data_IF_286213227029
#
_entry.id   IF_286213227029
#
_cell.length_a   1.000
_cell.length_b   1.000
_cell.length_c   1.000
_cell.angle_alpha   90.00
_cell.angle_beta   90.00
_cell.angle_gamma   90.00
#
_symmetry.space_group_name_H-M   'P 1'
#
loop_
_entity.id
_entity.type
_entity.pdbx_description
1 polymer ?
#
# COMPACT_ATOMS: atom_id res chain seq x y z
N UNK A 1 34.58 79.20 -17.38
CA UNK A 1 33.77 79.83 -16.20
C UNK A 1 33.06 78.33 -15.41
N UNK A 2 33.11 78.80 -13.90
CA UNK A 2 33.08 77.74 -13.32
C UNK A 2 31.85 77.47 -12.99
N UNK A 3 31.15 76.09 -12.50
CA UNK A 3 30.72 76.54 -10.88
C UNK A 3 30.52 74.73 -10.14
N UNK A 4 31.09 74.34 -9.60
CA UNK A 4 31.04 73.20 -8.23
C UNK A 4 29.80 72.93 -7.79
N UNK A 5 29.80 71.27 -7.62
CA UNK A 5 29.36 70.80 -6.13
C UNK A 5 27.74 70.94 -6.04
N UNK A 6 27.28 69.20 -6.40
CA UNK A 6 26.46 68.43 -4.91
C UNK A 6 26.72 67.11 -4.40
N UNK A 7 27.40 66.32 -4.11
CA UNK A 7 27.36 65.00 -3.76
C UNK A 7 26.34 64.84 -2.28
N UNK A 8 25.11 64.32 -2.24
CA UNK A 8 24.47 63.84 -1.11
C UNK A 8 23.47 62.66 -1.46
N UNK A 9 23.92 61.22 -1.22
CA UNK A 9 23.14 60.20 -0.25
C UNK A 9 22.76 59.06 -0.67
N UNK A 10 22.65 58.23 -0.43
CA UNK A 10 21.82 57.05 -0.24
C UNK A 10 20.67 56.62 -0.35
N UNK A 11 19.99 55.50 -0.95
CA UNK A 11 19.27 54.98 -0.97
C UNK A 11 18.71 53.61 -1.60
N UNK A 12 19.12 52.95 -1.55
CA UNK A 12 19.55 51.51 -2.05
C UNK A 12 18.64 50.68 -1.00
N UNK A 13 17.04 50.88 -1.50
CA UNK A 13 16.15 49.93 -1.17
C UNK A 13 16.59 48.22 -1.85
N UNK A 14 17.25 47.47 -1.18
CA UNK A 14 17.25 45.83 -1.57
C UNK A 14 16.33 45.73 -1.26
N UNK A 15 15.71 45.45 -2.44
CA UNK A 15 14.92 43.99 -2.59
C UNK A 15 15.01 42.57 -2.45
N UNK A 16 15.41 41.86 -1.26
CA UNK A 16 15.33 40.60 -0.78
C UNK A 16 14.14 39.98 -1.99
N UNK A 17 14.33 39.35 -3.13
CA UNK A 17 13.77 38.58 -3.68
C UNK A 17 13.81 37.46 -3.21
N UNK A 18 12.88 37.00 -2.35
CA UNK A 18 12.63 35.34 -1.84
C UNK A 18 12.35 34.84 -3.01
N UNK A 19 13.68 34.10 -3.28
CA UNK A 19 13.81 33.15 -4.35
C UNK A 19 12.77 31.71 -3.78
N UNK A 20 11.69 31.58 -4.06
CA UNK A 20 10.78 30.65 -3.65
C UNK A 20 11.34 29.29 -4.88
N UNK A 21 12.91 28.36 -3.84
CA UNK A 21 12.87 27.16 -4.81
C UNK A 21 12.11 26.31 -4.94
N UNK A 22 11.38 26.06 -6.16
CA UNK A 22 10.40 24.74 -6.51
C UNK A 22 11.03 24.09 -5.96
N UNK A 23 10.31 23.25 -4.88
CA UNK A 23 10.58 21.34 -5.17
C UNK A 23 10.02 20.55 -6.28
N UNK A 24 11.40 20.78 -7.06
CA UNK A 24 10.94 19.60 -7.96
C UNK A 24 10.46 18.24 -7.60
N UNK A 25 9.03 18.37 -7.99
CA UNK A 25 8.58 16.58 -7.81
C UNK A 25 8.93 15.62 -8.90
N UNK A 26 9.91 15.22 -8.72
CA UNK A 26 10.96 13.97 -9.74
C UNK A 26 9.71 13.54 -9.79
N UNK A 27 8.82 13.71 -10.68
CA UNK A 27 8.26 12.64 -12.16
C UNK A 27 9.33 11.97 -12.55
N UNK A 28 8.97 10.73 -12.90
CA UNK A 28 9.79 9.61 -13.79
C UNK A 28 9.45 9.99 -15.54
N UNK A 29 9.83 10.22 -16.19
CA UNK A 29 10.18 10.44 -18.03
C UNK A 29 9.09 8.62 -18.11
N UNK A 30 7.96 8.55 -18.67
CA UNK A 30 7.64 7.31 -18.91
C UNK A 30 8.57 7.13 -20.45
N UNK A 31 8.93 5.76 -20.69
CA UNK A 31 9.61 5.02 -22.27
C UNK A 31 10.20 4.12 -21.42
N UNK A 32 10.74 3.51 -20.35
CA UNK A 32 11.30 1.95 -20.49
C UNK A 32 10.64 1.94 -19.20
N UNK A 33 10.77 0.28 -19.62
CA UNK A 33 10.35 -0.68 -17.56
C UNK A 33 11.48 -2.08 -18.05
N UNK A 34 12.26 -2.05 -16.91
CA UNK A 34 12.52 -1.84 -15.72
C UNK A 34 13.03 0.28 -15.76
N UNK A 35 12.64 0.58 -14.92
CA UNK A 35 13.79 2.55 -15.31
C UNK A 35 14.82 2.15 -14.73
N UNK A 36 15.80 3.45 -15.28
CA UNK A 36 17.14 2.94 -14.85
C UNK A 36 17.73 3.05 -13.71
N UNK A 37 16.98 3.62 -12.73
CA UNK A 37 17.21 4.21 -11.03
C UNK A 37 15.96 3.93 -10.59
N UNK A 38 16.13 3.86 -9.40
CA UNK A 38 15.03 3.92 -7.89
C UNK A 38 14.63 5.44 -7.34
N UNK A 39 13.66 6.15 -8.05
CA UNK A 39 13.41 7.39 -7.51
C UNK A 39 12.18 7.60 -6.20
N UNK A 40 12.27 8.26 -5.32
CA UNK A 40 11.47 7.93 -4.58
C UNK A 40 10.97 6.87 -3.62
N UNK A 41 12.19 6.55 -3.24
CA UNK A 41 12.41 5.15 -2.49
C UNK A 41 12.36 5.27 -0.83
N UNK A 42 11.21 5.04 0.25
CA UNK A 42 11.51 5.46 1.29
C UNK A 42 12.18 4.32 2.29
N UNK A 43 11.61 3.17 2.05
CA UNK A 43 11.57 1.67 2.78
C UNK A 43 12.98 0.72 2.26
N UNK A 44 12.79 0.93 1.36
CA UNK A 44 13.39 -0.19 0.07
C UNK A 44 14.87 0.64 0.28
N UNK A 45 16.12 -0.11 0.06
CA UNK A 45 17.73 0.94 0.30
C UNK A 45 17.67 1.24 -1.37
N UNK A 46 18.45 2.96 -1.33
CA UNK A 46 18.47 3.27 -2.77
C UNK A 46 19.49 2.33 -3.79
N UNK A 47 20.55 1.32 -2.76
CA UNK A 47 21.45 0.61 -3.71
C UNK A 47 20.87 -0.63 -4.21
N UNK A 48 19.60 -1.14 -3.71
CA UNK A 48 18.86 -2.54 -3.98
C UNK A 48 18.80 -2.40 -5.55
N UNK A 49 19.54 -3.63 -6.11
CA UNK A 49 19.32 -3.95 -7.48
C UNK A 49 17.72 -4.09 -8.10
N UNK A 50 17.44 -2.81 -9.23
CA UNK A 50 16.38 -2.79 -9.90
C UNK A 50 15.70 -3.79 -10.18
N UNK A 51 15.78 -4.89 -10.57
CA UNK A 51 15.20 -6.43 -11.16
C UNK A 51 14.86 -7.34 -9.73
N UNK A 52 15.87 -7.05 -8.36
CA UNK A 52 15.09 -7.11 -7.12
C UNK A 52 14.34 -6.69 -6.60
N UNK A 53 13.98 -5.63 -7.03
CA UNK A 53 12.49 -4.18 -6.60
C UNK A 53 11.69 -5.03 -7.15
N UNK A 54 11.59 -5.17 -8.63
CA UNK A 54 10.52 -5.66 -9.29
C UNK A 54 9.68 -6.75 -8.82
N UNK A 55 11.12 -7.72 -8.73
CA UNK A 55 10.44 -9.13 -7.94
C UNK A 55 9.68 -8.99 -6.86
N UNK A 56 9.97 -7.70 -5.62
CA UNK A 56 9.07 -7.79 -4.72
C UNK A 56 8.26 -6.77 -5.02
N UNK A 57 7.79 -6.12 -5.66
CA UNK A 57 6.68 -5.54 -6.77
C UNK A 57 5.58 -6.42 -7.10
N UNK A 58 6.07 -7.54 -7.39
CA UNK A 58 5.40 -8.84 -8.12
C UNK A 58 4.81 -9.60 -6.48
N UNK A 59 5.48 -9.74 -5.96
CA UNK A 59 5.52 -10.34 -4.59
C UNK A 59 4.06 -9.77 -3.84
N UNK A 60 4.13 -8.22 -4.11
CA UNK A 60 3.05 -7.55 -3.45
C UNK A 60 1.57 -7.76 -3.94
N UNK A 61 2.28 -7.68 -5.27
CA UNK A 61 0.66 -7.58 -6.12
C UNK A 61 0.56 -9.18 -6.16
N UNK A 62 1.17 -9.72 -6.09
CA UNK A 62 0.37 -11.45 -5.89
C UNK A 62 -0.53 -11.53 -4.51
N UNK A 63 0.42 -11.08 -3.52
CA UNK A 63 0.20 -11.25 -2.58
C UNK A 63 -1.40 -10.85 -2.32
N UNK A 64 -1.39 -9.41 -2.17
CA UNK A 64 -2.99 -8.47 -2.40
C UNK A 64 -3.91 -9.04 -3.29
N UNK A 65 -3.74 -9.50 -4.49
CA UNK A 65 -4.63 -9.64 -5.64
C UNK A 65 -5.04 -8.89 -6.53
N UNK A 66 -4.36 -7.54 -6.42
CA UNK A 66 -3.79 -6.44 -7.48
C UNK A 66 -3.07 -6.08 -8.30
N UNK A 67 -2.89 -5.63 -9.22
CA UNK A 67 -2.15 -5.10 -10.41
C UNK A 67 -1.45 -3.95 -9.79
N UNK A 68 -0.13 -3.81 -10.88
CA UNK A 68 0.79 -2.45 -10.11
C UNK A 68 -0.01 -0.80 -10.49
N UNK A 69 -0.86 -1.05 -11.07
CA UNK A 69 -1.92 0.13 -10.68
C UNK A 69 -2.70 0.74 -9.90
N UNK A 70 -2.50 -0.72 -9.00
CA UNK A 70 -3.42 -0.34 -7.82
C UNK A 70 -2.53 0.73 -6.84
N UNK A 71 -1.37 0.89 -6.85
CA UNK A 71 -0.39 1.46 -5.88
C UNK A 71 0.45 2.73 -7.00
N UNK A 72 0.70 1.82 -8.03
CA UNK A 72 1.59 3.36 -8.68
C UNK A 72 0.52 4.25 -10.06
N UNK A 73 1.20 5.14 -10.07
CA UNK A 73 0.11 5.86 -11.20
C UNK A 73 0.35 5.37 -12.58
N UNK A 74 -0.46 5.10 -13.34
CA UNK A 74 -0.43 4.18 -14.36
C UNK A 74 -1.98 3.80 -15.26
N UNK A 75 -1.95 3.53 -16.38
CA UNK A 75 -3.65 2.66 -16.68
C UNK A 75 -3.17 1.62 -17.01
N UNK A 76 -4.29 0.77 -16.67
CA UNK A 76 -4.90 -0.63 -16.64
C UNK A 76 -4.75 -1.29 -18.42
N UNK A 77 -4.04 -2.34 -18.46
CA UNK A 77 -3.73 -2.67 -20.26
C UNK A 77 -2.57 -2.25 -20.79
N UNK A 78 -2.30 -1.02 -20.29
CA UNK A 78 -1.15 -0.10 -21.16
C UNK A 78 0.44 -0.80 -20.56
N UNK A 79 1.08 -0.60 -21.25
CA UNK A 79 2.40 -0.95 -21.34
C UNK A 79 3.17 -0.32 -19.73
N UNK A 80 3.71 -0.68 -19.26
CA UNK A 80 4.74 -0.71 -17.86
C UNK A 80 5.31 0.72 -17.81
N UNK A 81 6.39 1.00 -19.07
CA UNK A 81 7.03 1.96 -19.55
C UNK A 81 6.02 3.45 -19.71
N UNK A 82 5.14 3.31 -19.77
CA UNK A 82 3.81 4.38 -19.29
C UNK A 82 3.51 4.74 -18.24
N UNK A 83 3.92 4.30 -17.06
CA UNK A 83 3.95 4.45 -15.74
C UNK A 83 4.62 5.10 -15.03
N UNK A 84 3.95 6.07 -13.98
CA UNK A 84 4.97 6.86 -13.02
C UNK A 84 5.26 5.92 -12.05
N UNK A 85 6.39 5.38 -11.72
CA UNK A 85 6.38 4.66 -10.66
C UNK A 85 6.93 5.58 -9.06
N UNK A 86 7.41 6.46 -8.86
CA UNK A 86 7.75 7.61 -8.56
C UNK A 86 6.92 8.00 -7.25
N UNK A 87 5.99 8.35 -8.98
CA UNK A 87 4.72 9.82 -8.02
C UNK A 87 4.01 9.07 -7.03
N UNK A 88 3.46 9.87 -6.12
CA UNK A 88 3.38 9.76 -5.02
C UNK A 88 1.36 9.98 -4.54
N UNK A 89 1.01 9.58 -5.61
CA UNK A 89 -0.64 10.46 -5.79
C UNK A 89 -1.62 9.27 -4.77
N UNK A 90 -0.94 8.19 -4.93
CA UNK A 90 -2.19 7.32 -4.65
C UNK A 90 -1.83 6.84 -3.07
N UNK A 91 -2.87 6.68 -2.19
CA UNK A 91 -3.06 6.51 -1.13
C UNK A 91 -2.47 5.07 -0.77
N UNK A 92 -2.82 4.20 -1.26
CA UNK A 92 -2.48 2.83 -1.39
C UNK A 92 -1.12 2.76 -1.61
N UNK A 93 -0.29 3.13 -2.31
CA UNK A 93 1.22 3.19 -2.35
C UNK A 93 1.62 3.97 -0.80
N UNK A 94 1.18 4.71 0.08
CA UNK A 94 1.52 5.20 1.09
C UNK A 94 1.25 4.13 2.31
N UNK A 95 -0.01 3.53 2.21
CA UNK A 95 -0.40 2.33 2.69
C UNK A 95 0.67 1.41 2.92
N UNK A 96 1.08 1.01 1.89
CA UNK A 96 2.29 -0.46 1.12
C UNK A 96 3.38 -0.12 2.07
N UNK A 97 3.93 1.53 2.33
CA UNK A 97 5.06 1.74 2.47
C UNK A 97 5.09 1.04 4.14
N UNK A 98 3.89 1.83 4.74
CA UNK A 98 3.30 1.30 6.38
C UNK A 98 3.42 -0.05 6.79
N UNK A 99 2.46 -0.74 5.72
CA UNK A 99 2.92 -2.49 5.88
C UNK A 99 4.27 -2.94 5.62
N UNK A 100 5.22 -2.49 4.63
CA UNK A 100 6.20 -2.83 5.02
C UNK A 100 7.27 -2.69 6.23
N UNK A 101 7.03 -1.38 6.70
CA UNK A 101 7.97 -1.39 8.21
C UNK A 101 7.08 -1.89 8.71
N UNK A 102 5.48 -2.57 8.76
CA UNK A 102 5.15 -3.01 9.97
C UNK A 102 5.38 -4.39 9.82
N UNK A 103 5.45 -5.75 8.64
CA UNK A 103 5.98 -6.70 8.70
C UNK A 103 7.54 -6.82 8.62
N UNK A 104 8.55 -5.90 8.06
CA UNK A 104 9.66 -6.17 8.96
C UNK A 104 9.10 -5.80 10.60
N UNK A 105 8.96 -5.03 11.37
CA UNK A 105 8.33 -5.03 12.90
C UNK A 105 8.53 -6.52 13.04
N UNK A 106 7.73 -6.87 13.00
CA UNK A 106 6.88 -8.29 12.95
C UNK A 106 7.96 -9.38 13.07
N UNK A 107 8.94 -9.33 12.01
CA UNK A 107 9.68 -10.44 11.84
C UNK A 107 10.59 -10.18 12.23
N UNK A 108 11.03 -9.11 12.87
CA UNK A 108 12.26 -8.32 14.17
C UNK A 108 12.05 -9.04 15.29
N UNK A 109 10.30 -9.66 15.46
CA UNK A 109 9.99 -10.08 17.10
C UNK A 109 9.81 -11.40 17.04
N UNK A 110 9.47 -12.05 15.76
CA UNK A 110 9.38 -13.54 15.64
C UNK A 110 9.90 -14.54 16.71
N UNK A 111 11.33 -13.83 17.18
CA UNK A 111 12.40 -14.52 17.34
C UNK A 111 12.16 -14.46 19.06
N UNK A 112 11.20 -13.08 19.39
CA UNK A 112 11.25 -13.00 20.90
C UNK A 112 9.75 -14.11 21.27
N UNK A 113 8.95 -15.34 20.58
CA UNK A 113 8.26 -16.12 20.83
C UNK A 113 8.72 -17.06 21.85
N UNK A 114 7.75 -17.43 22.81
CA UNK A 114 7.99 -18.92 23.49
C UNK A 114 8.45 -20.22 22.70
N UNK A 115 10.07 -20.56 23.07
CA UNK A 115 10.17 -21.48 22.61
C UNK A 115 9.95 -22.76 23.18
N UNK A 116 8.88 -23.59 22.36
CA UNK A 116 9.03 -25.17 22.80
C UNK A 116 10.04 -25.79 22.59
N UNK A 117 11.28 -26.58 23.02
CA UNK A 117 12.77 -27.41 22.94
C UNK A 117 12.79 -27.58 21.53
N UNK A 118 11.50 -27.58 20.49
CA UNK A 118 12.01 -28.40 19.20
C UNK A 118 11.61 -27.84 18.10
N UNK A 119 10.96 -26.27 18.16
CA UNK A 119 10.44 -25.43 17.54
C UNK A 119 11.97 -24.49 16.48
N UNK A 120 11.97 -25.24 15.41
CA UNK A 120 12.77 -23.75 14.70
C UNK A 120 12.11 -22.76 14.43
N UNK A 121 12.10 -21.42 15.14
CA UNK A 121 11.67 -20.04 14.43
C UNK A 121 12.11 -19.98 13.60
N UNK A 122 13.54 -20.26 13.45
CA UNK A 122 14.50 -19.88 11.98
C UNK A 122 14.00 -19.78 10.64
N UNK A 123 13.11 -20.17 10.48
CA UNK A 123 12.71 -20.15 8.87
C UNK A 123 11.01 -19.36 9.17
N UNK A 124 10.39 -18.81 9.99
CA UNK A 124 9.36 -18.51 10.44
C UNK A 124 9.30 -17.07 9.73
N UNK A 125 8.85 -16.64 8.64
CA UNK A 125 8.60 -15.20 7.94
C UNK A 125 7.14 -14.82 7.88
N UNK A 126 6.90 -13.56 8.60
CA UNK A 126 5.52 -13.10 7.75
C UNK A 126 5.71 -12.06 6.86
N UNK A 127 4.71 -12.82 5.82
CA UNK A 127 4.99 -12.06 4.50
C UNK A 127 3.71 -11.25 4.21
N UNK A 128 3.38 -10.93 3.13
CA UNK A 128 2.19 -9.81 2.32
C UNK A 128 0.86 -11.07 2.69
N UNK A 129 1.45 -12.02 1.73
CA UNK A 129 0.56 -13.27 2.13
C UNK A 129 0.71 -13.94 2.93
N UNK A 130 1.12 -13.95 4.15
CA UNK A 130 0.27 -14.45 5.49
C UNK A 130 -0.83 -14.01 6.07
N UNK A 131 -1.17 -12.25 5.52
CA UNK A 131 -2.40 -12.09 5.73
C UNK A 131 -3.23 -12.03 4.23
N UNK A 132 -2.72 -10.98 3.47
CA UNK A 132 -3.66 -11.10 2.45
C UNK A 132 -4.18 -11.84 1.40
N UNK A 133 -3.83 -13.14 1.50
CA UNK A 133 -3.63 -14.41 1.28
C UNK A 133 -4.98 -13.98 -0.25
N UNK A 134 -4.49 -13.23 -1.62
CA UNK A 134 -4.53 -12.71 -2.82
C UNK A 134 -5.85 -11.60 -2.72
N UNK A 135 -6.08 -10.85 -1.57
CA UNK A 135 -7.34 -9.85 -1.14
C UNK A 135 -6.46 -8.94 -0.86
N UNK A 136 -7.03 -8.21 -1.14
CA UNK A 136 -6.14 -6.27 -1.02
C UNK A 136 -6.66 -5.70 0.45
N UNK A 137 -7.64 -6.53 0.70
CA UNK A 137 -8.37 -6.20 2.68
C UNK A 137 -8.51 -7.61 2.75
N UNK A 138 -7.52 -7.75 4.31
CA UNK A 138 -7.26 -8.98 4.63
C UNK A 138 -8.48 -9.28 5.98
N UNK A 139 -9.95 -9.15 5.40
CA UNK A 139 -10.38 -9.24 6.85
C UNK A 139 -11.23 -10.85 6.54
N UNK A 140 -11.41 -11.33 7.96
CA UNK A 140 -11.97 -12.85 7.50
C UNK A 140 -13.51 -12.58 6.84
N UNK A 141 -14.09 -13.97 6.81
CA UNK A 141 -15.24 -13.80 6.10
C UNK A 141 -16.15 -13.43 6.73
N UNK A 142 -16.14 -13.52 7.98
CA UNK A 142 -17.22 -13.61 9.01
C UNK A 142 -17.52 -12.14 9.26
N UNK A 143 -16.26 -11.60 9.42
CA UNK A 143 -16.18 -10.02 9.33
C UNK A 143 -16.94 -9.14 7.84
N UNK A 144 -16.51 -9.55 6.82
CA UNK A 144 -16.94 -9.30 5.88
C UNK A 144 -18.92 -9.51 5.72
N UNK A 145 -19.21 -10.50 5.94
CA UNK A 145 -20.69 -11.24 6.09
C UNK A 145 -21.45 -9.79 6.94
N UNK A 146 -20.71 -9.45 7.95
CA UNK A 146 -21.26 -9.25 8.97
C UNK A 146 -21.15 -7.58 8.84
N UNK A 147 -20.41 -7.31 8.24
CA UNK A 147 -20.18 -5.67 7.61
C UNK A 147 -21.51 -5.69 6.69
N UNK A 148 -21.59 -6.60 5.79
CA UNK A 148 -22.56 -6.12 4.72
C UNK A 148 -24.05 -6.64 4.99
N UNK A 149 -24.04 -6.87 5.85
CA UNK A 149 -25.25 -7.40 6.47
C UNK A 149 -25.74 -6.24 7.44
N UNK A 150 -24.89 -5.62 8.03
CA UNK A 150 -25.43 -4.32 9.36
C UNK A 150 -25.55 -3.59 8.18
N UNK A 151 -24.16 -3.01 7.01
CA UNK A 151 -24.74 -1.50 6.26
C UNK A 151 -25.77 -2.08 4.60
N UNK A 152 -26.01 -3.32 4.51
CA UNK A 152 -27.25 -3.62 3.38
C UNK A 152 -27.80 -4.48 3.13
N UNK A 153 -27.87 -5.31 4.40
CA UNK A 153 -29.03 -6.23 4.91
C UNK A 153 -28.71 -7.65 4.47
N UNK A 154 -29.46 -8.53 5.22
CA UNK A 154 -28.92 -9.83 4.98
C UNK A 154 -28.90 -10.32 3.78
N UNK A 155 -29.78 -10.13 2.63
CA UNK A 155 -29.95 -10.75 1.46
C UNK A 155 -28.60 -10.26 0.62
N UNK A 156 -28.28 -9.09 0.95
CA UNK A 156 -27.11 -8.36 0.44
C UNK A 156 -25.50 -9.14 0.94
N UNK A 157 -25.61 -9.41 1.78
CA UNK A 157 -24.67 -10.41 2.59
C UNK A 157 -24.60 -12.17 2.42
N UNK A 158 -25.52 -12.50 1.68
CA UNK A 158 -25.75 -13.27 0.87
C UNK A 158 -25.35 -13.61 -0.34
N UNK A 159 -25.61 -12.68 -1.13
CA UNK A 159 -24.94 -12.46 -2.45
C UNK A 159 -23.61 -12.36 -2.40
N UNK A 160 -22.97 -11.11 -1.44
CA UNK A 160 -21.73 -11.60 -1.23
C UNK A 160 -20.95 -12.07 -1.12
N UNK A 161 -21.33 -13.40 -0.34
CA UNK A 161 -20.90 -15.28 0.32
C UNK A 161 -20.83 -15.40 -1.16
N UNK A 162 -21.90 -15.57 -1.51
CA UNK A 162 -21.83 -16.12 -3.08
C UNK A 162 -20.82 -15.98 -3.99
N UNK A 163 -20.67 -15.07 -3.69
CA UNK A 163 -19.46 -13.97 -4.73
C UNK A 163 -18.35 -14.58 -4.58
N UNK A 164 -17.81 -14.30 -3.54
CA UNK A 164 -16.77 -14.67 -2.61
C UNK A 164 -16.29 -16.12 -2.77
N UNK A 165 -17.17 -16.99 -2.48
CA UNK A 165 -17.08 -17.83 -2.71
C UNK A 165 -16.73 -18.92 -4.12
N UNK A 166 -17.53 -18.12 -4.92
CA UNK A 166 -17.28 -18.31 -7.03
C UNK A 166 -15.71 -17.80 -7.07
N UNK A 167 -15.31 -16.96 -6.31
CA UNK A 167 -14.24 -16.37 -6.91
C UNK A 167 -12.71 -16.81 -6.35
N UNK A 168 -13.18 -17.24 -4.83
CA UNK A 168 -11.81 -17.63 -4.03
C UNK A 168 -11.83 -18.64 -3.38
N UNK A 169 -13.12 -19.59 -4.06
CA UNK A 169 -12.87 -21.43 -3.32
C UNK A 169 -11.84 -22.04 -3.76
N UNK A 170 -11.19 -22.32 -2.91
CA UNK A 170 -9.99 -23.52 -3.28
C UNK A 170 -8.32 -22.49 -3.33
N UNK A 171 -8.98 -20.61 -3.09
CA UNK A 171 -7.70 -20.30 -3.20
C UNK A 171 -7.07 -19.56 -2.10
N UNK A 172 -7.65 -20.43 -0.57
CA UNK A 172 -7.28 -19.94 0.68
C UNK A 172 -7.52 -18.84 1.25
N UNK A 173 -7.95 -18.01 0.51
CA UNK A 173 -8.27 -15.95 0.88
C UNK A 173 -9.56 -16.50 2.21
N UNK A 174 -10.28 -17.04 1.96
CA UNK A 174 -11.52 -17.34 2.72
C UNK A 174 -11.46 -18.32 3.30
N UNK A 175 -12.16 -18.51 4.94
CA UNK A 175 -12.41 -20.03 5.27
C UNK A 175 -14.27 -20.05 4.74
N UNK A 176 -14.62 -21.18 3.94
CA UNK A 176 -15.95 -21.35 3.86
C UNK A 176 -16.87 -22.23 4.32
N UNK A 177 -16.06 -22.51 5.42
CA UNK A 177 -16.88 -23.74 6.51
C UNK A 177 -18.05 -22.95 7.21
N UNK A 178 -18.65 -24.15 7.52
CA UNK A 178 -20.24 -23.72 8.56
C UNK A 178 -19.81 -22.85 10.26
N UNK A 179 -18.49 -22.91 10.37
CA UNK A 179 -18.51 -22.18 11.42
C UNK A 179 -18.26 -20.64 11.63
N UNK A 180 -17.36 -20.25 10.30
CA UNK A 180 -17.32 -18.75 10.02
C UNK A 180 -18.57 -18.50 10.02
N UNK A 181 -19.56 -19.44 8.65
CA UNK A 181 -20.91 -18.61 9.27
C UNK A 181 -22.09 -18.52 9.99
N UNK A 182 -21.77 -19.10 11.38
CA UNK A 182 -22.20 -19.59 12.46
C UNK A 182 -21.69 -18.04 13.35
N UNK A 183 -20.50 -17.74 13.38
CA UNK A 183 -19.86 -16.74 14.05
C UNK A 183 -20.50 -15.42 13.16
N UNK A 184 -20.79 -15.36 11.93
CA UNK A 184 -21.24 -13.97 11.67
C UNK A 184 -22.56 -14.14 11.68
N UNK A 185 -23.44 -14.85 11.85
CA UNK A 185 -24.92 -15.16 12.75
C UNK A 185 -25.27 -14.71 13.94
N UNK A 186 -24.30 -15.38 14.64
CA UNK A 186 -24.05 -14.71 16.20
C UNK A 186 -23.86 -13.37 16.26
N UNK A 187 -22.97 -13.07 15.63
CA UNK A 187 -22.62 -11.69 15.67
C UNK A 187 -23.54 -10.37 14.67
N UNK A 188 -24.28 -10.94 14.07
CA UNK A 188 -24.97 -9.83 13.54
C UNK A 188 -26.37 -10.40 14.77
N UNK A 189 -27.43 -11.30 15.20
CA UNK A 189 -27.94 -11.39 16.03
C UNK A 189 -27.64 -10.79 17.69
N UNK A 190 -26.01 -10.54 17.79
CA UNK A 190 -25.82 -9.71 19.12
C UNK A 190 -26.42 -8.94 18.32
N UNK A 191 -25.95 -7.48 17.06
CA UNK A 191 -26.38 -6.62 16.99
C UNK A 191 -27.70 -6.37 16.69
N UNK A 192 -29.14 -7.48 17.02
CA UNK A 192 -30.62 -7.06 16.55
C UNK A 192 -30.27 -6.76 15.25
N UNK A 193 -29.73 -7.27 14.56
CA UNK A 193 -29.74 -7.26 13.13
C UNK A 193 -29.93 -8.74 12.65
N UNK A 194 -31.66 -8.96 12.56
CA UNK A 194 -31.98 -10.40 12.35
C UNK A 194 -32.61 -10.64 10.36
N UNK A 195 -32.29 -9.36 9.87
CA UNK A 195 -33.07 -8.80 8.46
C UNK A 195 -32.35 -8.49 7.45
#
# INVERSE_FOLDING_TARGET
>A
MNLRSLVTTLGALGALGALAVPAVLCSQAPGKFPPDSLINVKVIAKNTPLIQVVGMMRNFAGALGVRCQYCHVGQEGQPLATFDFAKDEKRTKHTARQMMRMVEEINRRIDTLPHDHDQRHDTLRVTCATCHRGVSRPVPLEQLIAETAQGSGADSATRAYRALRERYYGRASYDFGEPTLDIAAFRLARAGKFD
#
